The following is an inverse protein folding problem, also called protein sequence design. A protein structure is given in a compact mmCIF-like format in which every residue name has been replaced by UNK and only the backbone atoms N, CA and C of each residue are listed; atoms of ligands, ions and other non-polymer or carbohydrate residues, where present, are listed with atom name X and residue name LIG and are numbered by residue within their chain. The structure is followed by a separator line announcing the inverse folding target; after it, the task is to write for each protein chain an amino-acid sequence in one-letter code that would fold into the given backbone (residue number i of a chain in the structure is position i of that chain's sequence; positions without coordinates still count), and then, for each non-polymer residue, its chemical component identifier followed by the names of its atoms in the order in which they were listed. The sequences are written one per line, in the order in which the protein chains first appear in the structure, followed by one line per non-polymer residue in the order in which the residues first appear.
data_IF_068117240457
#
_entry.id   IF_068117240457
#
_cell.length_a   1.000
_cell.length_b   1.000
_cell.length_c   1.000
_cell.angle_alpha   90.00
_cell.angle_beta   90.00
_cell.angle_gamma   90.00
#
_symmetry.space_group_name_H-M   'P 1'
#
loop_
_entity.id
_entity.type
_entity.pdbx_description
1 polymer ?
#
# COMPACT_ATOMS: atom_id res chain seq x y z
N UNK A 1 -28.71 27.62 -24.41
CA UNK A 1 -27.83 27.01 -23.53
C UNK A 1 -26.56 26.17 -23.39
N UNK A 2 -26.61 25.15 -24.28
CA UNK A 2 -25.40 24.37 -24.47
C UNK A 2 -24.51 25.64 -24.87
N UNK A 3 -24.56 25.98 -25.76
CA UNK A 3 -23.12 26.88 -26.19
C UNK A 3 -22.81 27.98 -25.26
N UNK A 4 -23.55 28.05 -24.13
CA UNK A 4 -23.42 29.85 -23.13
C UNK A 4 -22.50 28.78 -22.14
N UNK A 5 -23.12 27.31 -21.85
CA UNK A 5 -22.25 26.96 -20.89
C UNK A 5 -21.12 26.50 -21.08
N UNK A 6 -20.90 25.64 -22.59
CA UNK A 6 -19.25 25.83 -22.78
C UNK A 6 -18.06 26.90 -23.26
N UNK A 7 -19.02 28.02 -23.54
CA UNK A 7 -18.38 29.43 -23.35
C UNK A 7 -17.71 29.35 -21.82
N UNK A 8 -19.14 29.58 -21.01
CA UNK A 8 -18.88 29.66 -19.50
C UNK A 8 -17.07 29.11 -19.11
N UNK A 9 -17.29 27.77 -19.78
CA UNK A 9 -15.97 26.36 -19.13
C UNK A 9 -15.12 26.85 -19.91
N UNK A 10 -15.07 27.66 -20.80
CA UNK A 10 -13.69 28.04 -21.68
C UNK A 10 -13.38 29.53 -21.08
N UNK A 11 -14.07 29.87 -19.95
CA UNK A 11 -13.28 30.86 -19.62
C UNK A 11 -13.67 32.55 -20.40
N UNK A 12 -14.24 32.69 -21.48
CA UNK A 12 -14.91 33.54 -22.14
C UNK A 12 -15.60 34.26 -21.72
N UNK A 13 -15.96 35.54 -22.18
CA UNK A 13 -17.34 36.58 -21.93
C UNK A 13 -18.23 35.81 -22.55
N UNK A 14 -19.57 35.30 -22.33
CA UNK A 14 -20.65 35.15 -23.14
C UNK A 14 -21.28 36.14 -23.65
N UNK A 15 -21.36 37.34 -23.18
CA UNK A 15 -22.06 38.77 -23.69
C UNK A 15 -20.89 39.29 -25.85
N UNK A 16 -19.78 39.30 -24.96
CA UNK A 16 -18.53 39.48 -26.03
C UNK A 16 -18.86 38.60 -27.04
N UNK A 17 -19.01 36.96 -27.13
CA UNK A 17 -19.07 35.90 -27.59
C UNK A 17 -20.44 36.27 -28.61
N UNK A 18 -21.43 36.27 -28.21
CA UNK A 18 -22.69 36.68 -28.56
C UNK A 18 -22.63 37.09 -29.69
N UNK A 19 -22.04 38.92 -29.97
CA UNK A 19 -21.80 39.70 -31.17
C UNK A 19 -20.77 39.10 -32.02
N UNK A 20 -20.08 38.12 -31.69
CA UNK A 20 -19.29 37.56 -32.68
C UNK A 20 -19.28 36.76 -33.90
N UNK A 21 -18.48 36.37 -34.72
CA UNK A 21 -18.93 35.53 -35.74
C UNK A 21 -18.76 34.40 -35.43
N UNK A 22 -19.93 33.60 -35.81
CA UNK A 22 -20.16 31.98 -35.62
C UNK A 22 -18.68 31.39 -35.54
N UNK A 23 -17.63 31.58 -36.33
CA UNK A 23 -16.11 30.44 -36.42
C UNK A 23 -15.89 30.81 -35.11
N UNK A 24 -15.51 32.06 -34.81
CA UNK A 24 -15.16 32.06 -33.13
C UNK A 24 -15.76 31.54 -32.02
N UNK A 25 -17.06 31.68 -31.78
CA UNK A 25 -18.44 30.79 -30.93
C UNK A 25 -18.09 29.26 -31.15
N UNK A 26 -17.63 28.69 -32.44
CA UNK A 26 -17.30 27.45 -32.25
C UNK A 26 -16.38 26.84 -31.46
N UNK A 27 -15.13 27.94 -32.06
CA UNK A 27 -14.27 27.78 -31.73
C UNK A 27 -13.76 27.72 -29.95
N UNK A 28 -14.13 28.82 -29.61
CA UNK A 28 -14.43 29.00 -27.56
C UNK A 28 -15.27 27.61 -27.38
N UNK A 29 -16.33 27.35 -28.08
CA UNK A 29 -17.25 26.15 -27.38
C UNK A 29 -16.13 24.85 -27.35
N UNK A 30 -15.17 24.78 -28.25
CA UNK A 30 -14.35 23.45 -29.10
C UNK A 30 -13.49 23.40 -27.69
N UNK A 31 -13.27 24.65 -27.28
CA UNK A 31 -12.04 24.59 -26.17
C UNK A 31 -13.13 24.63 -24.93
N UNK A 32 -13.72 25.11 -24.46
CA UNK A 32 -14.52 24.59 -23.04
C UNK A 32 -14.92 23.39 -23.18
N UNK A 33 -15.22 22.79 -24.15
CA UNK A 33 -15.79 21.26 -24.27
C UNK A 33 -14.64 20.49 -24.10
N UNK A 34 -13.56 20.88 -24.30
CA UNK A 34 -12.45 19.63 -23.99
C UNK A 34 -11.95 20.45 -22.72
N UNK A 35 -11.81 21.36 -22.22
CA UNK A 35 -12.06 21.49 -20.50
C UNK A 35 -13.10 20.32 -19.51
N UNK A 36 -14.14 20.57 -20.24
CA UNK A 36 -15.41 20.04 -19.62
C UNK A 36 -14.97 18.43 -19.71
N UNK A 37 -14.39 17.79 -20.65
CA UNK A 37 -14.83 16.41 -20.92
C UNK A 37 -13.30 15.54 -20.20
N UNK A 38 -12.59 16.88 -20.12
CA UNK A 38 -11.00 16.44 -19.04
C UNK A 38 -11.54 16.33 -17.45
N UNK A 39 -12.09 17.23 -17.13
CA UNK A 39 -12.82 17.74 -15.92
C UNK A 39 -13.73 16.43 -15.63
N UNK A 40 -14.68 15.88 -16.36
CA UNK A 40 -15.60 14.78 -16.37
C UNK A 40 -14.76 13.66 -16.04
N UNK A 41 -13.29 13.03 -17.21
CA UNK A 41 -12.88 12.04 -17.20
C UNK A 41 -12.29 11.92 -15.76
N UNK A 42 -11.46 13.23 -15.31
CA UNK A 42 -11.10 12.95 -13.95
C UNK A 42 -12.01 13.01 -12.60
N UNK A 43 -12.95 13.34 -12.71
CA UNK A 43 -13.92 12.79 -11.96
C UNK A 43 -14.27 11.49 -11.75
N UNK A 44 -14.59 10.25 -13.15
CA UNK A 44 -14.73 9.51 -12.88
C UNK A 44 -13.39 8.53 -12.86
N UNK A 45 -12.00 9.13 -12.88
CA UNK A 45 -11.13 8.22 -13.09
C UNK A 45 -10.60 8.47 -11.29
N UNK A 46 -10.89 9.71 -10.61
CA UNK A 46 -10.34 9.76 -9.54
C UNK A 46 -12.00 9.29 -8.37
N UNK A 47 -12.72 8.91 -8.42
CA UNK A 47 -14.00 8.38 -8.15
C UNK A 47 -13.56 6.78 -8.22
N UNK A 48 -13.21 6.25 -9.18
CA UNK A 48 -12.91 4.92 -9.28
C UNK A 48 -11.89 4.72 -8.55
N UNK A 49 -10.43 4.75 -8.76
CA UNK A 49 -9.20 5.20 -8.00
C UNK A 49 -9.52 5.16 -6.26
N UNK A 50 -10.36 6.11 -5.48
CA UNK A 50 -10.86 6.06 -4.52
C UNK A 50 -12.03 5.03 -3.68
N UNK A 51 -12.59 4.75 -4.35
CA UNK A 51 -13.79 3.96 -4.08
C UNK A 51 -12.57 1.95 -4.49
N UNK A 52 -11.46 2.42 -4.47
CA UNK A 52 -10.98 1.32 -4.65
C UNK A 52 -9.00 1.35 -3.72
N UNK A 53 -9.42 2.14 -2.74
CA UNK A 53 -8.67 2.75 -1.63
C UNK A 53 -9.12 2.50 -0.44
N UNK A 54 -10.72 3.35 -0.40
CA UNK A 54 -11.30 3.81 0.99
C UNK A 54 -12.68 2.70 0.70
N UNK A 55 -12.79 1.62 -0.12
CA UNK A 55 -14.00 0.54 0.10
C UNK A 55 -15.50 1.78 -0.09
N UNK A 56 -15.43 2.77 -0.12
CA UNK A 56 -16.71 3.66 0.28
C UNK A 56 -17.04 4.63 -0.80
N UNK A 57 -18.06 4.10 -1.74
CA UNK A 57 -19.39 4.90 -2.29
C UNK A 57 -19.10 6.25 -2.22
N UNK A 58 -19.72 6.76 -1.27
CA UNK A 58 -20.03 7.93 -1.00
C UNK A 58 -18.87 8.71 -0.49
N UNK A 59 -17.79 8.52 -0.13
CA UNK A 59 -16.40 9.16 -0.02
C UNK A 59 -15.93 9.33 -1.33
N UNK A 60 -16.26 8.36 -2.22
CA UNK A 60 -15.43 8.34 -3.56
C UNK A 60 -16.06 9.56 -4.27
N UNK A 61 -17.43 9.24 -4.68
CA UNK A 61 -18.14 10.04 -5.02
C UNK A 61 -17.74 11.58 -4.88
N UNK A 62 -18.22 12.12 -3.56
CA UNK A 62 -17.89 13.62 -3.01
C UNK A 62 -16.29 13.82 -3.18
N UNK A 63 -15.03 12.99 -2.76
CA UNK A 63 -13.83 13.44 -3.19
C UNK A 63 -13.85 13.36 -4.59
N UNK A 64 -13.61 12.90 -5.55
CA UNK A 64 -13.82 12.80 -6.72
C UNK A 64 -14.48 14.07 -7.73
N UNK A 65 -15.64 14.42 -7.04
CA UNK A 65 -16.48 15.66 -7.57
C UNK A 65 -15.79 16.30 -7.17
N UNK A 66 -14.92 16.81 -5.94
CA UNK A 66 -14.10 17.86 -5.56
C UNK A 66 -12.71 18.22 -6.25
N UNK A 67 -12.49 16.79 -7.01
CA UNK A 67 -11.42 16.77 -7.53
C UNK A 67 -11.42 16.88 -9.28
N UNK A 68 -12.84 16.49 -9.86
CA UNK A 68 -12.86 17.18 -10.92
C UNK A 68 -13.45 18.27 -11.06
N UNK A 69 -13.95 19.00 -10.07
CA UNK A 69 -13.87 20.48 -9.85
C UNK A 69 -12.63 21.39 -10.26
N UNK A 70 -11.25 21.00 -9.05
CA UNK A 70 -10.18 21.33 -9.16
C UNK A 70 -9.28 21.02 -10.41
N UNK A 71 -9.21 19.96 -10.96
CA UNK A 71 -9.29 19.97 -12.47
C UNK A 71 -10.01 21.08 -13.73
N UNK A 72 -11.15 21.11 -13.27
CA UNK A 72 -11.75 22.29 -13.77
C UNK A 72 -11.84 23.37 -13.80
N UNK A 73 -11.10 23.93 -12.95
CA UNK A 73 -10.89 24.82 -11.90
C UNK A 73 -9.35 25.73 -13.01
N UNK A 74 -8.45 24.51 -12.68
CA UNK A 74 -7.03 24.86 -13.19
C UNK A 74 -6.75 25.26 -14.72
N UNK A 75 -7.41 23.90 -15.06
CA UNK A 75 -7.69 23.58 -16.89
C UNK A 75 -8.48 25.15 -17.43
N UNK A 76 -9.46 25.64 -16.27
CA UNK A 76 -10.03 27.01 -16.75
C UNK A 76 -8.85 28.14 -16.77
N UNK A 77 -8.58 28.13 -15.81
CA UNK A 77 -7.68 29.16 -15.12
C UNK A 77 -6.12 29.18 -16.43
N UNK A 78 -5.81 28.28 -17.28
CA UNK A 78 -5.21 28.28 -17.81
C UNK A 78 -5.15 28.59 -19.12
N UNK A 79 -6.25 27.83 -19.46
CA UNK A 79 -7.19 28.26 -20.87
C UNK A 79 -7.32 30.13 -20.96
N UNK A 80 -7.91 30.71 -19.85
CA UNK A 80 -8.07 31.89 -20.37
C UNK A 80 -7.16 32.65 -19.99
N UNK A 81 -5.54 32.20 -19.31
CA UNK A 81 -4.20 33.28 -18.81
C UNK A 81 -3.22 32.77 -20.08
N UNK A 82 -4.15 31.92 -21.23
CA UNK A 82 -3.13 32.12 -22.17
C UNK A 82 -3.20 33.20 -23.39
N UNK A 83 -2.28 34.17 -23.12
CA UNK A 83 -2.19 35.53 -24.13
C UNK A 83 -1.52 34.83 -25.51
N UNK A 84 -2.08 35.11 -26.86
CA UNK A 84 -1.10 35.05 -28.19
C UNK A 84 -0.36 35.57 -27.68
N UNK A 85 1.28 35.46 -27.14
CA UNK A 85 2.53 36.52 -27.67
C UNK A 85 3.52 35.24 -28.97
N UNK A 86 4.62 36.09 -29.53
CA UNK A 86 4.76 36.50 -30.74
C UNK A 86 5.89 34.76 -30.88
N UNK A 87 6.03 34.43 -29.54
CA UNK A 87 7.07 33.50 -29.69
C UNK A 87 6.48 31.96 -28.64
N UNK A 88 6.63 30.90 -29.79
CA UNK A 88 6.39 29.43 -29.08
C UNK A 88 6.69 29.00 -27.82
N UNK A 89 8.17 29.83 -27.53
CA UNK A 89 8.44 29.16 -26.23
C UNK A 89 8.02 30.14 -25.29
N UNK A 90 7.89 31.25 -25.17
CA UNK A 90 7.08 31.33 -23.89
C UNK A 90 5.21 30.85 -23.63
N UNK A 91 4.64 30.35 -25.12
CA UNK A 91 3.08 29.63 -25.09
C UNK A 91 3.24 28.62 -24.31
N UNK A 92 4.73 27.51 -24.41
CA UNK A 92 4.90 25.98 -24.15
C UNK A 92 5.02 26.63 -22.70
N UNK A 93 5.85 27.40 -22.27
CA UNK A 93 6.46 27.76 -20.88
C UNK A 93 5.16 27.89 -19.80
N UNK A 94 3.79 28.83 -20.54
CA UNK A 94 2.71 28.73 -19.85
C UNK A 94 1.99 27.55 -19.55
N UNK A 95 2.47 26.36 -20.59
CA UNK A 95 1.42 25.24 -19.96
C UNK A 95 1.89 24.19 -19.51
N UNK A 96 2.99 24.38 -18.89
CA UNK A 96 4.42 23.89 -17.83
C UNK A 96 4.20 23.84 -16.80
N UNK A 97 3.30 24.78 -16.10
CA UNK A 97 2.31 24.33 -14.62
C UNK A 97 2.10 23.12 -14.41
N UNK A 98 0.59 22.94 -15.37
CA UNK A 98 -0.38 22.04 -16.22
C UNK A 98 0.53 20.87 -15.91
N UNK A 99 1.90 20.18 -16.68
CA UNK A 99 2.04 19.30 -17.17
C UNK A 99 2.76 18.81 -15.40
N UNK A 100 3.37 19.82 -14.98
CA UNK A 100 3.92 19.57 -13.45
C UNK A 100 3.04 19.22 -12.39
N UNK A 101 2.08 20.03 -12.54
CA UNK A 101 0.92 19.79 -11.47
C UNK A 101 0.38 17.79 -12.07
N UNK A 102 0.32 17.29 -13.24
CA UNK A 102 -0.15 16.58 -13.81
C UNK A 102 0.76 15.18 -13.22
N UNK A 103 2.04 15.60 -13.17
CA UNK A 103 3.09 14.64 -12.86
C UNK A 103 3.38 14.46 -10.70
N UNK A 104 3.25 15.37 -10.61
CA UNK A 104 3.03 15.66 -9.21
C UNK A 104 1.61 14.91 -8.16
N UNK A 105 0.17 14.96 -9.25
CA UNK A 105 -1.12 14.28 -9.04
C UNK A 105 -0.24 12.43 -9.24
N UNK A 106 -0.04 12.52 -11.04
CA UNK A 106 0.38 11.06 -11.14
C UNK A 106 1.28 9.96 -9.87
N UNK A 107 2.39 10.62 -9.48
CA UNK A 107 3.06 9.97 -8.28
C UNK A 107 2.37 9.73 -7.21
N UNK A 108 1.73 10.94 -6.73
CA UNK A 108 0.68 10.77 -5.37
C UNK A 108 -0.17 9.70 -5.70
N UNK A 109 -0.77 9.56 -6.46
CA UNK A 109 -2.17 8.53 -7.02
C UNK A 109 -1.76 7.09 -7.15
N UNK A 110 -0.68 7.11 -8.15
CA UNK A 110 0.10 6.02 -7.98
C UNK A 110 0.33 5.30 -7.08
N UNK A 111 1.38 5.90 -5.70
CA UNK A 111 1.55 5.06 -4.69
C UNK A 111 0.95 4.13 -3.87
N UNK A 112 -0.27 5.11 -3.67
CA UNK A 112 -1.33 4.40 -2.87
C UNK A 112 -1.79 3.14 -3.28
N UNK A 113 -2.19 3.68 -4.81
CA UNK A 113 -3.30 2.41 -5.07
C UNK A 113 -2.26 1.14 -5.95
N UNK A 114 -1.04 1.50 -6.29
CA UNK A 114 0.18 0.44 -6.05
C UNK A 114 -0.27 -0.39 -5.14
N UNK A 115 0.10 0.68 -4.14
CA UNK A 115 0.36 -0.77 -2.90
C UNK A 115 -1.09 -1.33 -2.37
N UNK A 116 -2.22 -0.94 -2.86
CA UNK A 116 -3.71 -1.73 -2.24
C UNK A 116 -4.04 -2.84 -3.46
N UNK A 117 -3.40 -2.35 -4.89
CA UNK A 117 -3.80 -3.37 -5.94
C UNK A 117 -2.96 -4.53 -5.51
N UNK A 118 -1.38 -4.01 -5.03
CA UNK A 118 -0.46 -5.41 -4.67
C UNK A 118 -0.20 -5.73 -3.06
N UNK A 119 -1.26 -5.53 -2.68
CA UNK A 119 -1.33 -6.15 -1.03
C UNK A 119 -1.61 -7.58 -0.97
N UNK A 120 -2.42 -8.53 -1.89
CA UNK A 120 -2.01 -9.35 -1.36
C UNK A 120 -0.90 -10.00 -1.87
N UNK A 121 -0.43 -9.50 -2.65
CA UNK A 121 0.80 -10.34 -3.19
C UNK A 121 2.45 -9.79 -2.15
N UNK A 122 1.96 -8.44 -1.39
CA UNK A 122 3.10 -8.44 -0.53
C UNK A 122 3.21 -9.46 0.48
N UNK A 123 1.62 -9.34 0.94
CA UNK A 123 0.62 -10.40 2.21
C UNK A 123 2.16 -11.69 2.28
N UNK A 124 1.64 -12.36 0.41
CA UNK A 124 2.13 -13.66 0.61
C UNK A 124 3.56 -13.15 0.78
N UNK A 125 4.44 -12.52 0.18
CA UNK A 125 5.81 -12.89 0.00
C UNK A 125 6.37 -12.16 1.79
N UNK A 126 5.74 -11.33 2.27
CA UNK A 126 5.86 -11.17 3.67
C UNK A 126 5.51 -12.39 4.65
N UNK A 127 4.46 -13.55 4.42
CA UNK A 127 4.34 -14.51 5.11
C UNK A 127 5.36 -15.31 4.79
N UNK A 128 5.83 -15.58 3.40
CA UNK A 128 6.78 -16.73 3.24
C UNK A 128 8.10 -16.28 4.35
N UNK A 129 8.43 -14.84 3.56
CA UNK A 129 9.90 -14.17 4.81
C UNK A 129 10.06 -14.81 5.93
N UNK A 130 8.44 -14.46 6.57
CA UNK A 130 7.84 -14.87 8.30
C UNK A 130 8.64 -15.71 8.36
N UNK A 131 7.74 -16.99 7.56
CA UNK A 131 8.15 -17.86 7.90
C UNK A 131 9.59 -18.80 7.77
N UNK A 132 10.25 -18.22 6.96
CA UNK A 132 11.60 -18.73 6.61
C UNK A 132 12.68 -17.76 7.82
N UNK A 133 12.24 -17.10 8.25
CA UNK A 133 12.66 -16.34 9.48
C UNK A 133 12.50 -17.17 11.22
N UNK A 134 11.44 -17.42 10.74
CA UNK A 134 11.22 -17.85 12.29
C UNK A 134 11.67 -19.62 11.82
N UNK A 135 12.27 -20.07 10.78
CA UNK A 135 12.90 -21.94 10.79
C UNK A 135 14.34 -21.19 11.10
N UNK A 136 14.92 -19.68 10.93
CA UNK A 136 16.14 -19.55 10.51
C UNK A 136 16.53 -19.31 12.28
N UNK A 137 15.70 -18.58 12.67
CA UNK A 137 15.87 -18.44 14.30
C UNK A 137 15.14 -19.43 15.15
N UNK A 138 14.45 -20.87 15.02
CA UNK A 138 14.41 -22.23 15.47
C UNK A 138 15.60 -22.50 15.44
N UNK A 139 16.23 -22.67 13.88
CA UNK A 139 17.52 -23.67 13.96
C UNK A 139 18.57 -22.98 14.50
N UNK A 140 18.46 -21.52 14.73
CA UNK A 140 19.81 -21.00 16.04
C UNK A 140 19.71 -21.01 17.03
N UNK A 141 18.35 -20.88 17.84
CA UNK A 141 17.70 -21.52 19.34
C UNK A 141 18.13 -22.78 19.84
N UNK A 142 17.72 -23.82 18.52
CA UNK A 142 18.31 -25.04 18.94
C UNK A 142 19.28 -25.87 18.99
N UNK A 143 20.54 -24.55 18.21
CA UNK A 143 21.70 -24.93 18.15
C UNK A 143 22.49 -24.51 19.44
N UNK A 144 21.92 -23.10 20.29
CA UNK A 144 22.27 -22.68 21.29
C UNK A 144 22.11 -23.37 22.29
N UNK A 145 21.19 -23.53 22.48
CA UNK A 145 20.92 -25.13 23.41
C UNK A 145 21.00 -26.67 22.99
N UNK A 146 21.62 -27.02 22.11
CA UNK A 146 21.97 -28.44 22.28
C UNK A 146 23.02 -28.69 22.95
N UNK A 147 24.22 -27.62 23.02
CA UNK A 147 24.69 -28.04 24.27
C UNK A 147 24.72 -28.03 25.44
N UNK A 148 23.40 -27.41 25.93
CA UNK A 148 23.45 -27.27 27.39
C UNK A 148 22.26 -28.78 27.52
N UNK A 149 21.23 -29.15 26.33
CA UNK A 149 20.31 -30.29 26.59
C UNK A 149 21.64 -32.05 26.57
N UNK A 150 22.47 -31.78 25.98
CA UNK A 150 23.32 -32.69 25.76
C UNK A 150 24.07 -32.77 27.28
N UNK A 151 24.54 -31.89 27.68
CA UNK A 151 24.92 -31.64 29.19
C UNK A 151 24.16 -32.15 30.16
N UNK A 152 22.84 -32.11 30.35
CA UNK A 152 21.73 -32.10 31.23
C UNK A 152 21.20 -33.49 30.79
N UNK A 153 21.32 -33.95 29.63
CA UNK A 153 21.22 -35.53 29.20
C UNK A 153 22.26 -36.22 30.11
N UNK A 154 23.39 -36.02 29.48
CA UNK A 154 24.24 -36.40 30.44
C UNK A 154 24.42 -36.85 31.58
N UNK A 155 24.10 -35.46 32.77
CA UNK A 155 23.91 -35.77 33.90
C UNK A 155 22.84 -36.24 34.34
N UNK A 156 21.46 -36.31 33.55
CA UNK A 156 20.71 -37.39 34.09
C UNK A 156 21.04 -38.53 33.81
N UNK A 157 21.29 -38.93 32.66
CA UNK A 157 22.26 -40.34 32.64
C UNK A 157 22.63 -40.74 33.72
N UNK A 158 24.02 -40.09 34.32
CA UNK A 158 25.08 -40.30 34.89
C UNK A 158 24.25 -40.66 36.50
N UNK A 159 23.11 -39.42 36.89
CA UNK A 159 22.63 -39.73 38.72
C UNK A 159 21.42 -41.34 37.87
N UNK A 160 20.86 -41.43 37.21
CA UNK A 160 20.24 -42.76 37.02
C UNK A 160 20.78 -44.27 37.14
N UNK A 161 22.49 -44.10 36.64
CA UNK A 161 23.08 -45.11 37.00
C UNK A 161 23.41 -44.82 38.70
N UNK A 162 23.83 -44.10 39.06
CA UNK A 162 24.02 -43.88 40.72
C UNK A 162 22.99 -44.63 41.46
N UNK A 163 21.53 -44.16 40.74
CA UNK A 163 20.45 -44.63 41.31
C UNK A 163 20.26 -46.10 41.58
N UNK A 164 20.36 -46.73 40.02
CA UNK A 164 20.35 -47.85 40.26
C UNK A 164 21.66 -48.67 40.60
N UNK A 165 22.65 -48.18 40.71
CA UNK A 165 23.82 -49.20 41.58
C UNK A 165 22.99 -48.72 43.04
N UNK A 166 22.68 -47.68 43.73
CA UNK A 166 22.39 -47.45 45.54
C UNK A 166 21.28 -48.62 45.03
N UNK A 167 20.17 -48.59 44.21
CA UNK A 167 19.24 -49.98 44.61
C UNK A 167 19.69 -50.92 44.43
N UNK A 168 20.70 -51.50 43.79
CA UNK A 168 21.09 -52.76 43.72
C UNK A 168 21.76 -53.12 45.17
N UNK A 169 22.70 -51.97 45.92
CA UNK A 169 23.24 -52.19 47.06
C UNK A 169 22.25 -52.43 48.00
N UNK A 170 21.17 -51.47 48.09
CA UNK A 170 20.47 -51.65 49.28
C UNK A 170 19.49 -53.28 48.64
N UNK A 171 18.97 -53.69 47.63
CA UNK A 171 18.74 -55.15 47.98
C UNK A 171 19.56 -56.16 48.16
N UNK A 172 20.95 -55.82 47.78
CA UNK A 172 21.91 -56.91 48.39
C UNK A 172 21.82 -56.66 49.96
N UNK A 173 21.65 -55.81 50.27
CA UNK A 173 22.11 -55.35 51.38
C UNK A 173 20.93 -55.91 52.57
N UNK A 174 19.58 -55.64 52.06
CA UNK A 174 18.17 -56.57 52.51
C UNK A 174 17.95 -57.94 51.96
N UNK A 175 18.64 -58.25 51.22
CA UNK A 175 18.72 -59.72 50.96
C UNK A 175 19.39 -60.53 51.83
N UNK A 176 20.67 -59.91 52.34
CA UNK A 176 21.46 -60.54 53.22
C UNK A 176 20.87 -60.40 54.71
N UNK A 177 20.28 -59.27 55.15
CA UNK A 177 19.41 -59.16 56.47
C UNK A 177 18.59 -60.14 56.56
N UNK A 178 17.69 -60.53 55.51
CA UNK A 178 16.94 -61.66 55.45
C UNK A 178 17.83 -62.99 55.92
N UNK A 179 18.69 -63.21 55.08
CA UNK A 179 18.90 -64.45 55.17
C UNK A 179 19.50 -64.80 56.61
N UNK A 180 20.33 -63.35 57.29
CA UNK A 180 20.28 -63.87 58.67
C UNK A 180 19.54 -63.82 59.30
N UNK A 181 18.05 -63.98 59.35
CA UNK A 181 17.04 -63.23 60.13
C UNK A 181 16.35 -64.91 59.68
N UNK A 182 16.62 -65.61 58.67
CA UNK A 182 16.05 -66.85 58.21
C UNK A 182 17.28 -67.96 59.05
N UNK A 183 18.14 -67.47 59.60
CA UNK A 183 19.29 -68.85 59.56
C UNK A 183 19.95 -69.59 58.31
N UNK A 184 19.68 -68.67 57.43
CA UNK A 184 20.29 -69.71 56.34
C UNK A 184 22.02 -69.45 55.96
N UNK A 185 22.54 -68.96 56.75
CA UNK A 185 23.95 -68.71 56.73
C UNK A 185 24.16 -68.69 58.40
#
# INVERSE_FOLDING_TARGET
MLKSFFWMCSGADPDLLAESPKSEQIKYAGIGGTVFFTALMAFIASSYALHTVFDSIPIAIAFGFVWGLLIFNLDRFIVSSIKKQDNKMDEFMQAAPRILLAVIIAVVISKPLELKIFEKEIDRVLLEQKNEMTLVNQDQVGAIYADEIARLQAESAEIDMEVNAKEAEVNQLYDTYIAEAEGRE
#
